data_IF_911950212195
#
_entry.id   IF_911950212195
#
_cell.length_a   1.000
_cell.length_b   1.000
_cell.length_c   1.000
_cell.angle_alpha   90.00
_cell.angle_beta   90.00
_cell.angle_gamma   90.00
#
_symmetry.space_group_name_H-M   'P 1'
#
loop_
_entity.id
_entity.type
_entity.pdbx_description
1 polymer ?
#
# COMPACT_ATOMS: atom_id res chain seq x y z
N UNK A 1 11.53 -15.07 -6.56
CA UNK A 1 10.27 -15.84 -5.55
C UNK A 1 10.91 -15.95 -3.89
N UNK A 2 10.05 -15.10 -3.19
CA UNK A 2 10.38 -15.76 -1.90
C UNK A 2 9.97 -16.94 -1.45
N UNK A 3 11.31 -17.80 -0.58
CA UNK A 3 11.19 -18.95 -0.30
C UNK A 3 10.91 -18.86 1.10
N UNK A 4 9.51 -19.58 1.28
CA UNK A 4 8.55 -19.79 3.02
C UNK A 4 8.99 -20.94 3.60
N UNK A 5 9.70 -20.67 4.86
CA UNK A 5 9.68 -21.82 5.56
C UNK A 5 8.82 -21.97 7.12
N UNK A 6 8.44 -23.07 7.45
CA UNK A 6 7.94 -23.06 8.39
C UNK A 6 8.92 -23.91 9.45
N UNK A 7 9.28 -23.23 10.82
CA UNK A 7 10.31 -23.78 11.62
C UNK A 7 9.25 -24.31 13.06
N UNK A 8 9.71 -25.44 12.72
CA UNK A 8 9.38 -26.31 14.33
C UNK A 8 10.10 -26.63 15.47
N UNK A 9 10.03 -26.60 16.50
CA UNK A 9 11.09 -27.53 17.32
C UNK A 9 10.77 -29.17 17.08
N UNK A 10 9.83 -29.72 16.76
CA UNK A 10 10.14 -31.08 16.33
C UNK A 10 9.28 -31.49 15.36
N UNK A 11 9.40 -32.14 14.45
CA UNK A 11 8.92 -32.16 12.87
C UNK A 11 7.34 -33.22 13.31
N UNK A 12 7.28 -33.73 14.56
CA UNK A 12 6.07 -34.39 15.18
C UNK A 12 5.01 -33.37 15.81
N UNK A 13 5.53 -32.10 15.57
CA UNK A 13 4.52 -30.77 15.97
C UNK A 13 3.76 -30.85 14.99
N UNK A 14 3.90 -31.10 13.64
CA UNK A 14 3.49 -30.62 12.28
C UNK A 14 2.23 -31.82 11.90
N UNK A 15 2.21 -33.13 12.62
CA UNK A 15 1.56 -34.07 12.41
C UNK A 15 0.08 -33.59 12.21
N UNK A 16 -0.78 -33.01 13.15
CA UNK A 16 -2.18 -32.87 12.48
C UNK A 16 -2.50 -32.29 11.40
N UNK A 17 -1.13 -31.60 10.28
CA UNK A 17 -1.38 -30.89 10.00
C UNK A 17 -1.00 -31.26 8.14
N UNK A 18 -1.52 -31.41 6.83
CA UNK A 18 -0.98 -31.64 5.66
C UNK A 18 0.96 -31.56 5.61
N UNK A 19 1.37 -32.77 4.83
CA UNK A 19 3.04 -32.79 5.50
C UNK A 19 3.04 -31.83 4.20
N UNK A 20 4.21 -31.15 4.48
CA UNK A 20 4.89 -30.09 3.71
C UNK A 20 6.39 -29.91 3.78
N UNK A 21 6.69 -29.98 2.43
CA UNK A 21 8.75 -29.50 2.03
C UNK A 21 9.43 -28.39 2.63
N UNK A 22 8.23 -28.11 3.18
CA UNK A 22 8.59 -26.50 4.33
C UNK A 22 8.76 -26.38 5.34
N UNK A 23 8.28 -27.53 6.01
CA UNK A 23 8.41 -27.76 7.49
C UNK A 23 9.72 -28.15 8.23
N UNK A 24 10.74 -27.57 8.88
CA UNK A 24 12.12 -27.79 9.27
C UNK A 24 12.17 -27.42 10.49
N UNK A 25 12.80 -28.34 11.21
CA UNK A 25 13.07 -28.02 12.94
C UNK A 25 13.77 -26.52 13.11
N UNK A 26 13.80 -25.93 14.43
CA UNK A 26 15.30 -25.03 14.95
C UNK A 26 16.20 -25.40 14.66
N UNK A 27 16.43 -26.30 14.98
CA UNK A 27 18.30 -27.56 15.03
C UNK A 27 18.60 -27.20 13.09
N UNK A 28 17.66 -27.67 12.35
CA UNK A 28 17.87 -27.62 10.85
C UNK A 28 18.06 -26.13 10.75
N UNK A 29 17.30 -25.09 10.82
CA UNK A 29 17.17 -23.77 10.32
C UNK A 29 18.27 -23.05 10.88
N UNK A 30 19.09 -22.93 12.40
CA UNK A 30 20.39 -22.89 12.98
C UNK A 30 21.41 -23.67 11.83
N UNK A 31 21.18 -24.71 11.62
CA UNK A 31 22.40 -25.40 10.90
C UNK A 31 22.88 -24.97 9.54
N UNK A 32 21.43 -24.31 8.91
CA UNK A 32 21.47 -23.91 7.42
C UNK A 32 22.09 -22.66 7.46
N UNK A 33 23.46 -23.18 6.34
CA UNK A 33 23.72 -21.80 5.84
C UNK A 33 23.43 -20.76 4.92
N UNK A 34 23.66 -19.76 5.23
CA UNK A 34 23.11 -18.47 4.55
C UNK A 34 23.08 -19.30 2.97
N UNK A 35 22.03 -19.22 2.28
CA UNK A 35 22.18 -19.08 0.55
C UNK A 35 22.35 -18.29 -0.32
N UNK A 36 21.65 -18.30 -1.18
CA UNK A 36 21.99 -16.83 -2.45
C UNK A 36 21.28 -15.83 -1.53
N UNK A 37 21.98 -15.02 -1.24
CA UNK A 37 22.04 -13.53 -0.80
C UNK A 37 20.91 -12.35 -1.49
N UNK A 38 20.57 -13.16 -3.02
CA UNK A 38 19.94 -12.74 -3.45
C UNK A 38 18.47 -13.26 -3.12
N UNK A 39 18.08 -14.59 -2.79
CA UNK A 39 16.98 -15.41 -2.28
C UNK A 39 16.03 -14.58 -0.83
N UNK A 40 15.33 -14.04 -1.22
CA UNK A 40 14.43 -13.44 0.17
C UNK A 40 13.66 -14.45 0.81
N UNK A 41 13.77 -15.19 1.79
CA UNK A 41 13.30 -16.12 2.89
C UNK A 41 12.55 -15.57 4.01
N UNK A 42 11.20 -15.81 3.96
CA UNK A 42 9.90 -15.92 5.04
C UNK A 42 10.17 -16.95 5.84
N UNK A 43 10.37 -17.25 6.96
CA UNK A 43 9.89 -17.17 8.36
C UNK A 43 8.69 -17.50 8.20
N UNK A 44 7.98 -18.70 8.52
CA UNK A 44 6.93 -18.54 9.93
C UNK A 44 7.17 -19.23 10.94
N UNK A 45 7.14 -18.71 12.17
CA UNK A 45 7.86 -19.52 13.80
C UNK A 45 6.34 -20.04 14.29
N UNK A 46 6.95 -21.10 14.32
CA UNK A 46 6.10 -22.16 14.69
C UNK A 46 6.20 -22.89 15.75
N UNK A 47 7.49 -22.49 16.31
CA UNK A 47 7.99 -23.06 17.97
C UNK A 47 7.03 -22.93 19.05
N UNK A 48 7.22 -23.99 20.08
CA UNK A 48 6.25 -24.11 21.27
C UNK A 48 6.22 -22.86 22.14
N UNK A 49 7.41 -22.18 22.22
CA UNK A 49 7.43 -21.27 23.27
C UNK A 49 7.88 -20.43 22.30
N UNK A 50 7.55 -18.91 22.68
CA UNK A 50 8.03 -17.36 22.28
C UNK A 50 8.52 -16.44 23.64
N UNK A 51 8.98 -17.17 24.58
CA UNK A 51 9.75 -16.33 25.62
C UNK A 51 10.98 -15.88 25.78
N UNK A 52 11.29 -15.10 26.28
CA UNK A 52 12.45 -14.40 26.41
C UNK A 52 13.64 -15.81 26.43
N UNK A 53 15.12 -16.12 25.56
CA UNK A 53 15.49 -17.11 25.18
C UNK A 53 15.09 -18.76 25.04
N UNK A 54 13.96 -18.48 24.98
CA UNK A 54 12.96 -19.94 23.85
C UNK A 54 13.95 -20.09 22.38
N UNK A 55 13.48 -21.24 22.20
CA UNK A 55 14.03 -21.60 20.91
C UNK A 55 12.88 -20.48 19.50
N UNK A 56 11.68 -20.97 19.64
CA UNK A 56 11.20 -19.46 19.38
C UNK A 56 11.51 -17.84 19.29
N UNK A 57 11.92 -17.50 20.38
CA UNK A 57 12.46 -16.59 20.32
C UNK A 57 13.65 -16.28 19.65
N UNK A 58 14.73 -16.98 19.79
CA UNK A 58 15.55 -17.15 19.32
C UNK A 58 15.58 -17.66 17.65
N UNK A 59 14.33 -18.49 17.10
CA UNK A 59 14.01 -18.76 15.90
C UNK A 59 13.94 -17.15 14.84
N UNK A 60 13.43 -15.85 15.67
CA UNK A 60 13.08 -15.00 15.34
C UNK A 60 14.32 -14.38 15.04
N UNK A 61 14.78 -14.27 16.14
CA UNK A 61 16.01 -13.65 16.16
C UNK A 61 17.14 -13.67 15.10
N UNK A 62 17.40 -14.67 15.09
CA UNK A 62 18.28 -15.36 13.99
C UNK A 62 17.89 -15.33 12.36
N UNK A 63 16.55 -15.03 12.13
CA UNK A 63 15.74 -15.21 11.18
C UNK A 63 16.19 -13.38 10.92
N UNK A 64 15.72 -12.22 11.71
CA UNK A 64 16.22 -11.10 11.58
C UNK A 64 17.56 -10.53 11.50
N UNK A 65 18.41 -11.56 11.83
CA UNK A 65 19.59 -10.96 11.64
C UNK A 65 20.30 -11.76 10.03
N UNK A 66 19.52 -12.20 9.83
CA UNK A 66 20.03 -12.82 8.37
C UNK A 66 19.40 -12.32 7.16
N UNK A 67 18.30 -11.75 7.47
CA UNK A 67 17.63 -10.50 6.90
C UNK A 67 16.78 -11.34 6.24
N UNK A 68 16.07 -12.42 7.12
CA UNK A 68 14.91 -13.23 6.85
C UNK A 68 13.58 -12.56 7.22
N UNK A 69 12.28 -12.92 6.35
CA UNK A 69 11.34 -11.68 7.24
C UNK A 69 10.47 -12.92 8.04
N UNK A 70 10.73 -12.83 9.46
CA UNK A 70 9.99 -13.97 10.06
C UNK A 70 8.99 -12.72 10.85
N UNK A 71 7.56 -14.28 11.40
CA UNK A 71 6.82 -14.07 11.90
C UNK A 71 6.76 -14.76 13.10
N UNK A 72 6.21 -14.48 14.01
CA UNK A 72 6.00 -13.10 14.87
C UNK A 72 7.93 -12.85 14.66
N UNK A 73 8.15 -11.44 14.54
CA UNK A 73 9.27 -10.55 14.90
C UNK A 73 9.58 -10.38 16.64
N UNK A 74 11.36 -10.45 16.55
CA UNK A 74 11.52 -9.83 17.94
C UNK A 74 10.67 -9.14 18.26
N UNK A 75 10.66 -7.75 17.68
CA UNK A 75 10.08 -6.83 18.06
C UNK A 75 8.38 -7.13 18.44
N UNK A 76 7.79 -7.90 17.86
CA UNK A 76 6.42 -8.52 17.84
C UNK A 76 6.44 -9.24 19.60
N UNK A 77 7.43 -10.33 19.73
CA UNK A 77 7.45 -11.21 20.38
C UNK A 77 7.64 -10.34 22.35
N UNK A 78 8.72 -9.01 21.76
CA UNK A 78 9.23 -8.50 22.94
C UNK A 78 7.46 -7.32 23.51
N UNK A 79 7.26 -6.69 22.51
CA UNK A 79 5.55 -5.83 22.39
C UNK A 79 4.57 -6.69 23.33
N UNK A 80 4.56 -8.36 22.74
CA UNK A 80 3.63 -8.86 23.33
C UNK A 80 3.60 -9.77 24.83
N UNK A 81 5.27 -9.42 24.73
CA UNK A 81 5.87 -10.03 26.14
C UNK A 81 5.75 -9.15 27.48
N UNK A 82 5.36 -7.99 27.34
CA UNK A 82 5.53 -6.54 28.04
C UNK A 82 3.71 -5.76 28.18
N UNK A 83 3.04 -6.15 29.40
CA UNK A 83 1.61 -5.26 29.29
C UNK A 83 1.89 -4.03 28.65
N UNK A 84 2.67 -2.97 29.34
CA UNK A 84 2.51 -1.60 29.24
C UNK A 84 3.53 -1.30 27.72
N UNK A 85 4.10 -2.24 26.92
CA UNK A 85 4.09 -1.72 25.59
C UNK A 85 3.07 -1.88 24.28
N UNK A 86 2.34 -3.26 24.30
CA UNK A 86 1.17 -3.17 23.69
C UNK A 86 0.04 -2.23 24.05
N UNK A 87 -0.20 -2.25 25.13
CA UNK A 87 -1.13 -0.91 25.89
C UNK A 87 -0.72 0.24 24.66
N UNK A 88 0.05 1.18 24.84
CA UNK A 88 0.14 2.51 23.99
C UNK A 88 0.01 2.10 22.23
N UNK A 89 0.24 0.86 21.93
CA UNK A 89 -0.74 1.13 20.54
C UNK A 89 -1.35 0.15 20.45
N UNK A 90 -2.73 0.37 21.37
CA UNK A 90 -3.85 -0.18 21.06
C UNK A 90 -5.42 1.17 21.26
N UNK A 91 -4.41 2.37 21.66
CA UNK A 91 -4.72 3.67 21.79
C UNK A 91 -6.56 3.82 20.55
N UNK A 92 -5.97 3.54 19.25
CA UNK A 92 -7.09 3.48 18.06
C UNK A 92 -7.66 2.46 18.34
N UNK A 93 -8.10 1.11 18.94
CA UNK A 93 -8.55 0.40 18.87
C UNK A 93 -10.06 0.36 19.71
N UNK A 94 -10.64 1.36 20.13
CA UNK A 94 -11.74 1.94 21.14
C UNK A 94 -12.74 1.96 20.12
N UNK A 95 -12.68 2.18 18.80
CA UNK A 95 -13.95 2.46 17.92
C UNK A 95 -14.02 0.86 17.28
N UNK A 96 -13.05 0.33 16.73
CA UNK A 96 -13.71 -1.22 16.53
C UNK A 96 -14.10 -2.13 17.04
N UNK A 97 -12.97 -2.06 18.79
CA UNK A 97 -14.01 -2.63 19.66
C UNK A 97 -15.66 -2.44 20.04
N UNK A 98 -15.76 -1.06 20.47
CA UNK A 98 -17.28 -0.92 20.35
C UNK A 98 -18.18 -0.87 19.24
N UNK A 99 -17.85 -1.22 17.95
CA UNK A 99 -18.44 -1.95 16.81
C UNK A 99 -18.70 -3.16 17.22
N UNK A 100 -17.58 -3.99 17.25
CA UNK A 100 -17.80 -5.66 17.31
C UNK A 100 -18.60 -6.06 18.80
N UNK A 101 -19.09 -5.35 19.82
CA UNK A 101 -19.54 -5.51 20.67
C UNK A 101 -20.99 -5.05 20.70
N UNK A 102 -21.94 -4.06 19.64
CA UNK A 102 -23.02 -3.50 19.74
C UNK A 102 -23.89 -4.47 20.09
N UNK A 103 -24.10 -5.81 20.21
CA UNK A 103 -24.74 -6.76 20.74
C UNK A 103 -24.63 -7.57 21.66
N UNK A 104 -23.61 -7.83 22.52
CA UNK A 104 -23.16 -8.90 23.58
C UNK A 104 -23.26 -8.24 25.07
N UNK A 105 -23.37 -9.19 25.63
CA UNK A 105 -23.33 -8.75 27.19
C UNK A 105 -22.40 -8.20 28.05
N UNK A 106 -22.81 -7.03 28.38
CA UNK A 106 -21.80 -6.28 29.29
C UNK A 106 -21.40 -6.62 30.65
N UNK A 107 -20.99 -8.17 31.28
CA UNK A 107 -20.47 -8.76 32.28
C UNK A 107 -19.99 -9.69 32.41
N UNK A 108 -19.17 -10.33 30.94
CA UNK A 108 -18.20 -11.13 30.97
C UNK A 108 -16.76 -10.66 30.66
N UNK A 109 -15.95 -11.63 30.53
CA UNK A 109 -14.69 -11.30 29.81
C UNK A 109 -14.82 -12.49 29.01
N UNK A 110 -13.83 -12.09 27.41
CA UNK A 110 -13.98 -13.01 26.39
C UNK A 110 -12.45 -13.12 25.46
N UNK A 111 -12.16 -14.28 25.97
CA UNK A 111 -11.28 -15.03 24.95
C UNK A 111 -11.65 -15.13 23.47
N UNK A 112 -10.78 -14.72 22.91
CA UNK A 112 -11.05 -14.76 20.95
C UNK A 112 -9.50 -15.15 20.77
N UNK A 113 -9.54 -15.94 19.85
CA UNK A 113 -8.31 -16.57 19.10
C UNK A 113 -8.48 -15.91 17.93
N UNK A 114 -7.41 -15.10 17.25
CA UNK A 114 -6.72 -14.76 15.66
C UNK A 114 -6.05 -16.08 15.23
N UNK A 115 -5.78 -16.59 14.31
CA UNK A 115 -5.46 -17.34 13.43
C UNK A 115 -4.18 -16.31 12.38
N UNK A 116 -3.42 -15.63 12.01
CA UNK A 116 -2.98 -15.10 10.89
C UNK A 116 -3.70 -13.84 10.80
N UNK A 117 -4.08 -13.04 11.21
CA UNK A 117 -5.24 -11.94 11.47
C UNK A 117 -6.74 -12.49 10.87
N UNK A 118 -7.22 -13.57 11.21
CA UNK A 118 -8.57 -14.23 10.44
C UNK A 118 -9.00 -14.90 12.03
N UNK A 119 -10.33 -14.90 11.89
CA UNK A 119 -10.95 -15.33 13.28
C UNK A 119 -12.38 -15.96 12.86
N UNK A 120 -12.83 -17.27 13.32
CA UNK A 120 -14.40 -17.70 12.76
C UNK A 120 -15.58 -17.11 13.36
N UNK A 121 -15.58 -15.93 13.69
CA UNK A 121 -16.71 -14.67 14.68
C UNK A 121 -16.54 -13.96 13.61
N UNK A 122 -18.08 -13.04 12.52
CA UNK A 122 -17.74 -12.64 11.85
C UNK A 122 -17.73 -11.16 12.47
N UNK A 123 -18.23 -10.90 13.89
CA UNK A 123 -18.23 -9.63 14.39
C UNK A 123 -17.05 -9.24 14.63
N UNK A 124 -15.70 -9.94 14.80
CA UNK A 124 -14.50 -9.87 15.48
C UNK A 124 -13.61 -9.54 14.32
N UNK A 125 -13.60 -9.40 12.96
CA UNK A 125 -12.93 -9.77 11.66
C UNK A 125 -12.48 -8.11 11.67
N UNK A 126 -13.09 -7.42 12.12
CA UNK A 126 -11.88 -6.02 12.14
C UNK A 126 -10.84 -5.96 13.17
N UNK A 127 -11.27 -6.27 14.38
CA UNK A 127 -10.26 -6.35 15.37
C UNK A 127 -9.23 -7.11 15.07
N UNK A 128 -9.17 -8.39 14.89
CA UNK A 128 -8.00 -9.57 14.41
C UNK A 128 -7.25 -8.81 13.40
N UNK A 129 -8.02 -8.65 12.04
CA UNK A 129 -7.26 -7.86 11.20
C UNK A 129 -6.08 -6.80 11.73
N UNK A 130 -6.81 -5.67 12.36
CA UNK A 130 -5.83 -4.69 12.97
C UNK A 130 -5.02 -4.90 13.47
N UNK A 131 -5.33 -5.73 14.47
CA UNK A 131 -4.33 -6.67 15.44
C UNK A 131 -3.07 -7.40 14.80
N UNK A 132 -3.31 -7.87 14.07
CA UNK A 132 -2.27 -8.45 12.81
C UNK A 132 -1.74 -7.45 12.66
N UNK A 133 -1.93 -6.78 12.24
CA UNK A 133 -1.40 -5.35 11.32
C UNK A 133 -0.35 -4.94 12.33
N UNK A 134 -0.63 -4.81 13.39
CA UNK A 134 0.28 -4.44 14.46
C UNK A 134 1.28 -5.18 14.94
N UNK A 135 0.58 -6.53 15.55
CA UNK A 135 1.30 -7.66 16.28
C UNK A 135 1.48 -8.69 15.31
N UNK A 136 2.03 -9.09 14.01
CA UNK A 136 2.20 -9.97 13.02
C UNK A 136 2.30 -11.32 14.09
N UNK A 137 1.70 -12.22 14.18
CA UNK A 137 1.72 -13.32 14.94
C UNK A 137 0.52 -14.60 14.45
N UNK A 138 1.21 -15.98 14.41
CA UNK A 138 0.55 -16.83 13.30
C UNK A 138 -1.01 -17.69 14.34
N UNK A 139 -0.50 -17.44 15.74
CA UNK A 139 -1.59 -17.72 16.46
C UNK A 139 -1.65 -16.61 17.36
N UNK A 140 -2.69 -15.48 18.08
CA UNK A 140 -3.09 -14.66 19.16
C UNK A 140 -3.95 -14.91 19.76
N UNK A 141 -3.92 -15.19 21.21
CA UNK A 141 -4.95 -15.21 21.94
C UNK A 141 -5.17 -13.47 22.60
N UNK A 142 -6.16 -13.31 22.62
CA UNK A 142 -7.29 -12.11 22.95
C UNK A 142 -7.98 -11.95 23.88
N UNK A 143 -7.77 -11.76 25.17
CA UNK A 143 -8.27 -11.61 26.22
C UNK A 143 -9.57 -9.93 26.47
N UNK A 144 -10.39 -9.93 26.03
CA UNK A 144 -11.49 -8.75 26.25
C UNK A 144 -11.95 -8.42 27.30
N UNK A 145 -12.64 -7.55 28.31
CA UNK A 145 -13.07 -7.04 29.18
C UNK A 145 -13.77 -6.09 29.43
N UNK A 146 -15.10 -6.17 29.71
CA UNK A 146 -16.23 -5.06 30.15
C UNK A 146 -15.51 -4.31 31.23
N UNK A 147 -15.38 -3.01 31.45
CA UNK A 147 -15.70 -2.50 32.65
C UNK A 147 -16.39 -1.69 32.57
N UNK A 148 -15.98 0.15 31.66
CA UNK A 148 -16.52 1.00 31.41
C UNK A 148 -16.98 0.83 29.93
N UNK A 149 -16.37 0.56 29.06
CA UNK A 149 -16.18 0.16 27.92
C UNK A 149 -15.29 -1.24 27.81
N UNK A 150 -15.42 -1.83 26.27
CA UNK A 150 -14.81 -2.81 25.96
C UNK A 150 -13.31 -2.53 25.99
N UNK A 151 -12.54 -3.48 26.60
CA UNK A 151 -10.59 -3.09 26.33
C UNK A 151 -10.47 -4.29 26.36
N UNK A 152 -8.98 -4.25 25.78
CA UNK A 152 -8.51 -5.32 25.77
C UNK A 152 -7.72 -5.53 26.62
N UNK A 153 -7.48 -6.71 27.77
CA UNK A 153 -6.66 -6.99 28.79
C UNK A 153 -5.47 -7.39 28.95
N UNK A 154 -4.99 -8.20 27.71
CA UNK A 154 -3.86 -9.28 27.73
C UNK A 154 -4.05 -9.53 26.04
N UNK A 155 -2.75 -9.88 25.68
CA UNK A 155 -2.85 -10.37 24.35
C UNK A 155 -1.00 -11.12 24.19
N UNK A 156 -1.55 -12.46 23.96
CA UNK A 156 -0.43 -13.81 24.06
C UNK A 156 -0.36 -14.05 22.80
N UNK A 157 0.99 -14.39 22.49
CA UNK A 157 1.34 -15.42 21.39
C UNK A 157 1.44 -16.80 21.89
N UNK A 158 0.59 -17.71 20.96
CA UNK A 158 0.29 -19.19 21.68
C UNK A 158 0.83 -19.99 20.45
N UNK A 159 1.34 -20.88 20.61
CA UNK A 159 1.69 -21.83 19.84
C UNK A 159 0.68 -22.87 19.68
N UNK A 160 0.92 -23.23 18.35
CA UNK A 160 -0.38 -24.17 17.69
C UNK A 160 -0.91 -25.51 18.21
N UNK A 161 0.42 -25.36 19.46
CA UNK A 161 0.36 -26.90 19.72
C UNK A 161 -0.62 -27.13 21.01
N UNK A 162 -0.96 -25.81 21.27
CA UNK A 162 -2.40 -25.75 22.29
C UNK A 162 -3.63 -25.35 21.79
N UNK A 163 -3.57 -25.96 20.68
CA UNK A 163 -4.93 -25.89 19.95
C UNK A 163 -5.49 -27.10 19.70
N UNK A 164 -6.82 -26.98 20.37
CA UNK A 164 -7.91 -28.00 19.50
C UNK A 164 -8.08 -28.70 18.73
N UNK A 165 -8.43 -29.60 17.89
CA UNK A 165 -9.04 -29.77 16.85
C UNK A 165 -9.62 -29.15 16.09
N UNK A 166 -10.57 -28.28 16.37
CA UNK A 166 -11.65 -27.09 16.07
C UNK A 166 -10.64 -26.04 15.67
N UNK A 167 -9.99 -25.51 16.31
CA UNK A 167 -8.89 -24.39 16.64
C UNK A 167 -8.05 -24.87 15.22
N UNK A 168 -7.03 -25.74 15.87
CA UNK A 168 -6.47 -26.44 14.26
C UNK A 168 -6.95 -26.54 13.09
N UNK A 169 -8.03 -26.66 12.33
CA UNK A 169 -8.82 -26.60 11.43
C UNK A 169 -8.79 -24.90 10.93
N UNK A 170 -9.46 -23.99 11.85
CA UNK A 170 -9.19 -22.68 11.72
C UNK A 170 -7.68 -22.25 11.18
N UNK A 171 -6.85 -22.48 11.90
CA UNK A 171 -5.48 -22.47 11.95
C UNK A 171 -5.03 -23.03 10.39
N UNK A 172 -5.10 -24.20 10.43
CA UNK A 172 -4.79 -24.87 8.56
C UNK A 172 -5.46 -23.70 7.71
N UNK A 173 -6.88 -23.86 7.43
CA UNK A 173 -7.52 -22.61 6.72
C UNK A 173 -6.89 -21.50 6.81
N UNK A 174 -6.84 -20.77 8.01
CA UNK A 174 -5.92 -19.60 7.71
C UNK A 174 -4.56 -19.25 7.46
N UNK A 175 -4.19 -20.62 7.68
CA UNK A 175 -2.69 -20.65 7.15
C UNK A 175 -2.21 -20.79 5.94
N UNK A 176 -3.39 -21.53 4.86
CA UNK A 176 -3.14 -21.57 3.69
C UNK A 176 -3.35 -20.34 2.24
N UNK A 177 -4.89 -19.16 3.37
CA UNK A 177 -5.62 -18.25 3.29
C UNK A 177 -4.19 -17.40 3.06
N UNK A 178 -3.54 -17.32 3.94
CA UNK A 178 -2.31 -16.02 4.84
C UNK A 178 -1.23 -16.51 3.00
N UNK A 179 -0.37 -18.00 3.15
CA UNK A 179 0.54 -18.19 2.83
C UNK A 179 -0.13 -19.48 1.79
N UNK A 180 -0.46 -19.17 0.62
CA UNK A 180 -0.96 -20.23 -0.34
C UNK A 180 0.49 -20.99 -1.20
N UNK A 181 1.63 -20.59 -0.42
CA UNK A 181 2.67 -21.60 -0.28
C UNK A 181 2.87 -22.87 0.64
N UNK A 182 2.44 -22.68 1.21
CA UNK A 182 2.31 -23.81 2.38
C UNK A 182 2.19 -24.99 2.18
N UNK A 183 1.03 -25.67 1.27
CA UNK A 183 0.10 -26.63 1.05
C UNK A 183 1.19 -27.25 -0.42
N UNK A 184 1.58 -26.40 -1.35
CA UNK A 184 1.62 -26.96 -2.58
C UNK A 184 2.52 -27.81 -2.63
N UNK A 185 2.54 -29.16 -2.75
CA UNK A 185 3.03 -30.34 -3.21
C UNK A 185 3.54 -30.06 -4.98
N UNK A 186 4.97 -30.00 -4.98
CA UNK A 186 5.22 -30.15 -6.63
C UNK A 186 4.45 -30.50 -7.60
N UNK A 187 3.48 -29.92 -7.94
CA UNK A 187 3.12 -29.38 -9.33
C UNK A 187 3.84 -28.73 -10.13
N UNK A 188 4.59 -29.05 -11.21
CA UNK A 188 5.40 -28.58 -12.15
C UNK A 188 4.42 -27.77 -12.98
N UNK A 189 3.70 -26.51 -12.33
CA UNK A 189 3.50 -25.38 -13.08
C UNK A 189 5.14 -24.76 -14.00
N UNK A 190 5.16 -24.22 -15.17
CA UNK A 190 6.07 -23.17 -14.99
C UNK A 190 6.27 -22.42 -14.06
N UNK A 191 7.57 -22.55 -13.05
CA UNK A 191 7.84 -22.12 -11.94
C UNK A 191 7.82 -20.56 -12.07
N UNK A 192 6.68 -19.82 -11.82
CA UNK A 192 7.08 -18.48 -11.60
C UNK A 192 8.30 -18.17 -11.31
N UNK A 193 8.99 -17.02 -11.68
CA UNK A 193 10.63 -16.72 -11.20
C UNK A 193 9.95 -15.56 -9.96
N UNK A 194 8.63 -14.91 -10.16
CA UNK A 194 8.28 -13.71 -9.06
C UNK A 194 6.94 -14.27 -8.91
N UNK A 195 6.82 -13.21 -7.66
CA UNK A 195 5.38 -12.78 -7.39
C UNK A 195 5.32 -11.44 -7.47
N UNK A 196 3.94 -11.26 -8.05
CA UNK A 196 3.69 -9.26 -8.23
C UNK A 196 2.31 -9.49 -7.16
N UNK A 197 1.86 -8.78 -6.57
CA UNK A 197 1.37 -8.22 -6.00
C UNK A 197 0.73 -6.67 -6.46
N UNK A 198 -0.86 -7.01 -7.03
CA UNK A 198 -1.56 -5.55 -7.96
C UNK A 198 -2.52 -5.31 -6.91
N UNK A 199 -2.19 -4.04 -6.10
CA UNK A 199 -3.23 -3.27 -5.31
C UNK A 199 -4.22 -2.90 -6.39
N UNK A 200 -5.12 -3.12 -5.71
CA UNK A 200 -6.76 -2.57 -6.67
C UNK A 200 -7.79 -2.38 -5.14
N UNK A 201 -8.79 -1.14 -5.28
CA UNK A 201 -9.74 -0.87 -4.93
C UNK A 201 -11.13 -1.35 -5.90
N UNK A 202 -11.92 -2.29 -5.51
CA UNK A 202 -12.68 -2.89 -6.08
C UNK A 202 -14.30 -2.02 -6.65
N UNK A 203 -14.10 -0.94 -5.77
CA UNK A 203 -15.19 0.23 -5.62
C UNK A 203 -14.81 1.32 -5.96
N UNK A 204 -13.72 1.58 -6.16
CA UNK A 204 -13.08 2.99 -7.21
C UNK A 204 -14.09 3.27 -8.27
N UNK A 205 -14.34 4.70 -8.11
CA UNK A 205 -15.57 4.61 -9.38
C UNK A 205 -14.50 4.81 -10.85
N UNK A 206 -13.42 5.70 -10.55
CA UNK A 206 -12.55 6.03 -11.64
C UNK A 206 -11.06 5.52 -11.28
N UNK A 207 -10.90 3.96 -11.43
CA UNK A 207 -9.65 3.62 -11.24
C UNK A 207 -8.44 3.25 -12.28
N UNK A 208 -7.44 3.44 -11.74
CA UNK A 208 -6.57 3.53 -12.75
C UNK A 208 -5.90 2.49 -13.58
N UNK A 209 -6.92 1.56 -13.66
CA UNK A 209 -6.95 0.38 -14.62
C UNK A 209 -8.63 -0.20 -14.47
N UNK A 210 -8.58 -0.31 -15.86
CA UNK A 210 -10.61 -1.32 -16.29
C UNK A 210 -9.78 -2.57 -15.88
N UNK A 211 -10.83 -3.76 -15.99
CA UNK A 211 -10.96 -5.02 -15.51
C UNK A 211 -10.10 -5.89 -17.12
N UNK A 212 -10.10 -4.89 -17.94
CA UNK A 212 -9.86 -5.47 -19.26
C UNK A 212 -8.11 -5.23 -19.25
N UNK A 213 -7.52 -4.67 -18.21
CA UNK A 213 -6.33 -3.93 -18.28
C UNK A 213 -5.86 -5.17 -17.04
N UNK A 214 -6.53 -5.57 -15.91
CA UNK A 214 -5.86 -6.27 -14.99
C UNK A 214 -5.77 -7.78 -15.52
N UNK A 215 -6.61 -8.22 -16.47
CA UNK A 215 -6.63 -9.45 -17.32
C UNK A 215 -5.67 -9.62 -18.25
N UNK A 216 -4.93 -8.98 -18.37
CA UNK A 216 -4.03 -8.41 -19.28
C UNK A 216 -2.73 -8.62 -18.48
N UNK A 217 -2.55 -8.01 -17.38
CA UNK A 217 -1.58 -7.56 -16.35
C UNK A 217 -1.29 -9.55 -15.69
N UNK A 218 -2.68 -10.25 -15.41
CA UNK A 218 -2.25 -11.17 -14.99
C UNK A 218 -1.84 -12.41 -16.27
N UNK A 219 -2.28 -12.15 -17.46
CA UNK A 219 -1.77 -13.17 -19.21
C UNK A 219 -0.29 -12.66 -19.18
N UNK A 220 0.27 -11.40 -19.09
CA UNK A 220 1.59 -11.22 -19.59
C UNK A 220 2.20 -11.36 -17.91
N UNK A 221 2.04 -11.46 -17.13
CA UNK A 221 2.96 -12.24 -16.36
C UNK A 221 2.98 -13.42 -16.15
N UNK A 222 2.05 -14.19 -16.16
CA UNK A 222 1.85 -15.80 -16.48
C UNK A 222 3.36 -16.32 -17.53
N UNK A 223 3.03 -15.31 -18.72
CA UNK A 223 3.86 -15.47 -20.16
C UNK A 223 5.33 -15.50 -19.82
N UNK A 224 5.67 -14.49 -18.65
CA UNK A 224 6.95 -13.66 -18.43
C UNK A 224 7.15 -14.55 -17.13
N UNK A 225 6.44 -15.67 -16.72
CA UNK A 225 7.09 -16.18 -15.20
C UNK A 225 6.70 -15.22 -14.12
N UNK A 226 5.87 -14.62 -14.12
CA UNK A 226 5.54 -13.90 -12.77
C UNK A 226 3.79 -14.42 -12.44
N UNK A 227 3.93 -14.39 -11.17
CA UNK A 227 2.27 -15.23 -10.73
C UNK A 227 1.88 -13.81 -9.90
N UNK A 228 0.93 -13.27 -10.97
CA UNK A 228 -0.01 -12.05 -10.69
C UNK A 228 -1.29 -11.79 -9.74
N UNK A 229 -0.90 -11.58 -8.30
CA UNK A 229 -2.09 -11.54 -7.54
C UNK A 229 -2.81 -10.22 -7.19
N UNK A 230 -3.82 -10.01 -7.68
CA UNK A 230 -5.19 -9.09 -7.16
C UNK A 230 -5.10 -9.06 -5.46
N UNK A 231 -4.82 -7.83 -5.15
CA UNK A 231 -4.91 -7.38 -3.70
C UNK A 231 -6.15 -6.35 -3.32
N UNK A 232 -6.26 -6.51 -1.95
CA UNK A 232 -6.85 -5.22 -1.56
C UNK A 232 -6.41 -4.89 -0.52
N UNK A 233 -6.69 -3.89 0.30
CA UNK A 233 -6.15 -3.18 1.77
C UNK A 233 -6.36 -4.41 2.47
N UNK A 234 -7.16 -5.19 2.40
CA UNK A 234 -7.33 -6.14 3.72
C UNK A 234 -6.15 -7.16 3.37
N UNK A 235 -5.09 -7.00 2.72
CA UNK A 235 -4.03 -8.27 2.67
C UNK A 235 -2.59 -7.16 2.70
N UNK A 236 -3.14 -6.30 3.75
CA UNK A 236 -1.62 -5.58 4.12
C UNK A 236 -0.65 -6.61 4.91
N UNK A 237 -1.24 -7.41 5.43
CA UNK A 237 -0.44 -8.40 6.47
C UNK A 237 0.45 -8.89 5.57
N UNK A 238 0.11 -9.64 4.08
CA UNK A 238 0.25 -10.86 3.41
C UNK A 238 1.42 -10.58 2.44
N UNK A 239 1.87 -8.69 2.62
CA UNK A 239 2.58 -7.93 1.20
C UNK A 239 3.84 -8.49 1.30
N UNK A 240 4.52 -8.82 2.64
CA UNK A 240 6.24 -9.99 2.21
C UNK A 240 5.92 -11.25 1.70
N UNK A 241 4.67 -11.93 1.15
CA UNK A 241 4.96 -12.41 0.74
C UNK A 241 5.12 -12.60 -1.25
N UNK A 242 5.08 -11.24 -1.37
CA UNK A 242 5.00 -10.85 -2.70
C UNK A 242 6.54 -10.51 -3.24
N UNK A 243 7.39 -10.45 -4.31
CA UNK A 243 8.78 -9.89 -4.68
C UNK A 243 8.52 -8.78 -4.94
N UNK A 244 7.24 -8.47 -5.48
CA UNK A 244 7.10 -6.92 -5.62
C UNK A 244 5.47 -6.16 -5.74
N UNK A 245 5.33 -4.86 -5.45
CA UNK A 245 4.10 -4.31 -5.12
C UNK A 245 3.69 -3.60 -6.62
N UNK A 246 2.83 -3.09 -7.05
CA UNK A 246 2.48 -2.45 -8.15
C UNK A 246 1.08 -1.40 -7.57
N UNK A 247 0.50 -0.77 -7.98
CA UNK A 247 -0.60 -0.17 -7.20
C UNK A 247 -1.23 0.48 -8.17
N UNK A 248 -2.35 0.02 -8.55
CA UNK A 248 -3.75 0.40 -9.20
C UNK A 248 -4.68 0.60 -8.73
N UNK A 249 -4.23 1.80 -7.68
CA UNK A 249 -5.50 2.53 -6.82
C UNK A 249 -4.81 4.08 -6.77
N UNK A 250 -5.49 5.04 -6.83
CA UNK A 250 -5.66 6.08 -6.56
C UNK A 250 -4.40 6.71 -5.57
N UNK A 251 -3.06 6.66 -5.38
CA UNK A 251 -2.28 7.10 -4.65
C UNK A 251 -2.63 8.39 -3.98
N UNK A 252 -2.03 8.37 -2.36
CA UNK A 252 -2.35 9.62 -2.00
C UNK A 252 -1.18 9.69 -0.33
N UNK A 253 -1.04 10.54 -0.17
CA UNK A 253 -0.04 10.85 1.46
C UNK A 253 -0.44 10.29 2.52
N UNK A 254 -1.91 10.65 2.45
CA UNK A 254 -3.10 10.55 4.11
C UNK A 254 -3.85 9.23 3.32
N UNK A 255 -3.45 8.54 2.77
CA UNK A 255 -4.28 7.16 2.16
C UNK A 255 -3.21 5.79 2.64
N UNK A 256 -4.00 4.42 2.66
CA UNK A 256 -3.27 3.54 2.84
C UNK A 256 -2.66 2.93 1.63
N UNK A 257 -2.76 3.89 0.46
CA UNK A 257 -1.95 2.97 -0.72
C UNK A 257 -0.04 3.86 -0.01
N UNK A 258 -0.22 4.78 0.84
CA UNK A 258 0.97 4.68 0.72
C UNK A 258 1.46 4.29 2.06
N UNK A 259 0.74 3.94 3.17
CA UNK A 259 1.10 3.01 3.49
C UNK A 259 1.65 1.71 3.39
N UNK A 260 0.70 0.69 1.76
CA UNK A 260 1.68 -0.06 1.10
C UNK A 260 2.36 0.05 0.83
N UNK A 261 3.03 1.45 0.19
CA UNK A 261 4.16 1.54 -0.67
C UNK A 261 5.46 1.53 0.63
N UNK A 262 5.00 1.98 1.83
CA UNK A 262 6.23 2.31 2.71
C UNK A 262 6.42 0.80 3.30
N UNK A 263 5.42 0.18 3.80
CA UNK A 263 5.77 -1.31 4.06
C UNK A 263 6.28 -2.14 2.93
N UNK A 264 5.81 -2.15 1.97
CA UNK A 264 6.57 -2.93 0.34
C UNK A 264 8.01 -2.54 0.66
N UNK A 265 8.14 -1.31 0.55
CA UNK A 265 9.77 -0.51 0.85
C UNK A 265 10.75 -1.11 1.74
N UNK A 266 10.16 -0.90 3.18
CA UNK A 266 10.46 -1.62 4.04
C UNK A 266 10.87 -3.12 4.39
N UNK A 267 9.99 -3.47 3.93
CA UNK A 267 10.03 -4.97 3.45
C UNK A 267 10.97 -5.38 1.98
N UNK A 268 11.61 -4.59 1.32
CA UNK A 268 12.76 -4.82 0.39
C UNK A 268 11.88 -5.46 -0.89
N UNK A 269 10.64 -5.37 -0.91
CA UNK A 269 10.10 -5.30 -2.38
C UNK A 269 10.31 -4.23 -2.99
N UNK A 270 10.37 -5.05 -4.86
CA UNK A 270 10.19 -3.34 -5.67
C UNK A 270 8.53 -3.01 -5.58
N UNK A 271 8.64 -1.87 -5.74
CA UNK A 271 7.73 -1.17 -5.49
C UNK A 271 7.55 -0.15 -6.87
N UNK A 272 6.43 -0.59 -7.82
CA UNK A 272 6.38 0.42 -8.66
C UNK A 272 4.86 1.55 -8.55
N UNK A 273 5.34 2.78 -8.26
CA UNK A 273 4.37 3.60 -7.50
C UNK A 273 5.26 4.02 -6.07
N UNK A 274 6.44 4.06 -5.69
CA UNK A 274 7.45 4.41 -4.32
C UNK A 274 6.91 5.26 -3.63
N UNK A 275 7.28 5.05 -2.42
CA UNK A 275 6.91 6.14 -1.78
C UNK A 275 6.70 7.79 -1.91
N UNK A 276 8.68 7.75 -2.23
CA UNK A 276 9.00 8.75 -2.18
C UNK A 276 8.69 9.51 -3.90
N UNK A 277 8.31 9.27 -4.58
CA UNK A 277 7.51 9.26 -5.77
C UNK A 277 6.11 9.75 -5.50
N UNK A 278 5.57 9.04 -5.14
CA UNK A 278 4.07 9.32 -4.22
C UNK A 278 4.07 10.62 -3.74
N UNK A 279 5.33 10.92 -2.31
CA UNK A 279 5.05 12.08 -2.25
C UNK A 279 5.82 13.82 -3.53
N UNK A 280 6.71 13.09 -3.84
CA UNK A 280 7.16 14.48 -5.06
C UNK A 280 5.90 14.53 -5.77
N UNK A 281 5.46 13.71 -6.01
CA UNK A 281 4.98 14.02 -7.23
C UNK A 281 3.01 14.61 -7.17
N UNK A 282 2.49 14.37 -5.51
CA UNK A 282 1.59 15.06 -5.37
C UNK A 282 1.52 16.09 -4.77
N UNK A 283 2.14 16.93 -4.72
CA UNK A 283 2.86 18.39 -4.32
C UNK A 283 3.42 19.51 -5.77
N UNK A 284 2.89 19.76 -6.15
CA UNK A 284 2.99 20.72 -7.37
C UNK A 284 3.90 21.79 -7.27
N UNK A 285 3.78 22.01 -6.25
CA UNK A 285 4.36 23.13 -5.68
C UNK A 285 5.63 22.51 -5.80
N UNK A 286 6.42 21.44 -5.66
CA UNK A 286 7.41 21.00 -5.21
C UNK A 286 7.88 20.32 -6.75
N UNK A 287 7.00 19.88 -7.52
CA UNK A 287 7.21 19.77 -8.77
C UNK A 287 7.67 20.86 -9.87
N UNK A 288 7.09 22.04 -9.70
CA UNK A 288 7.19 23.80 -10.25
C UNK A 288 8.82 24.03 -9.86
N UNK A 289 9.20 24.01 -8.40
CA UNK A 289 10.50 23.80 -8.34
C UNK A 289 11.32 22.92 -8.92
N UNK A 290 11.37 22.09 -8.91
CA UNK A 290 11.96 21.32 -9.51
C UNK A 290 12.57 21.17 -11.15
N UNK A 291 11.05 21.22 -11.36
CA UNK A 291 11.47 21.77 -12.98
C UNK A 291 12.04 23.15 -13.64
N UNK A 292 11.94 23.63 -12.91
CA UNK A 292 12.68 25.07 -12.92
C UNK A 292 14.32 24.71 -12.33
N UNK A 293 14.73 24.48 -11.30
CA UNK A 293 16.10 24.17 -10.84
C UNK A 293 16.83 22.47 -11.80
N UNK A 294 16.51 21.85 -12.46
CA UNK A 294 16.78 20.98 -13.51
C UNK A 294 16.32 21.34 -14.91
N UNK A 295 15.72 22.55 -15.27
CA UNK A 295 15.43 23.40 -16.36
C UNK A 295 14.61 22.21 -17.43
N UNK A 296 13.35 21.73 -16.83
CA UNK A 296 12.94 21.36 -17.85
C UNK A 296 11.49 21.77 -18.20
N UNK A 297 11.78 21.40 -19.49
CA UNK A 297 10.54 22.91 -20.26
C UNK A 297 9.30 22.69 -19.58
N UNK A 298 8.32 23.60 -18.79
CA UNK A 298 7.51 23.57 -18.39
C UNK A 298 6.86 25.33 -18.33
N UNK A 299 5.30 25.27 -18.32
CA UNK A 299 5.30 26.72 -18.57
C UNK A 299 5.23 27.38 -17.18
N UNK A 300 5.72 28.67 -17.22
CA UNK A 300 5.89 29.85 -15.85
C UNK A 300 5.02 29.33 -15.14
N UNK A 301 5.41 29.59 -13.80
CA UNK A 301 4.34 28.93 -12.92
C UNK A 301 4.99 30.04 -11.30
N UNK A 302 4.19 30.73 -10.87
CA UNK A 302 4.55 31.12 -9.84
C UNK A 302 3.30 30.86 -8.41
N UNK A 303 4.48 30.89 -7.08
CA UNK A 303 3.90 30.56 -5.80
C UNK A 303 3.28 31.87 -5.09
N UNK A 304 2.00 31.58 -4.79
CA UNK A 304 1.12 32.82 -4.04
C UNK A 304 1.20 32.20 -2.82
N UNK A 305 1.36 33.01 -1.58
CA UNK A 305 1.54 32.57 -0.36
C UNK A 305 0.32 33.51 0.06
N UNK A 306 -0.77 32.82 0.80
CA UNK A 306 -1.99 33.79 2.08
C UNK A 306 -1.73 34.71 2.48
N UNK A 307 -1.88 36.02 2.18
CA UNK A 307 -1.33 37.55 3.03
C UNK A 307 -0.31 38.12 2.06
N UNK A 308 0.19 37.67 1.20
CA UNK A 308 0.88 38.37 0.47
C UNK A 308 0.27 39.07 -0.79
N UNK A 309 0.02 40.19 -0.95
CA UNK A 309 -0.78 40.96 -2.01
C UNK A 309 -0.01 41.35 -3.08
N UNK A 310 1.28 41.81 -2.74
CA UNK A 310 2.47 41.84 -3.24
C UNK A 310 2.61 40.38 -4.51
N UNK A 311 2.66 39.39 -4.31
CA UNK A 311 2.37 37.97 -5.54
C UNK A 311 1.68 38.23 -6.44
N UNK A 312 0.66 39.07 -6.16
CA UNK A 312 -0.71 39.04 -7.48
C UNK A 312 -0.21 40.10 -7.88
N UNK A 313 0.38 41.52 -7.24
CA UNK A 313 0.95 42.36 -8.53
C UNK A 313 1.93 42.06 -9.07
N UNK A 314 3.08 41.25 -8.27
CA UNK A 314 4.29 40.67 -9.69
C UNK A 314 3.57 39.92 -10.41
N UNK A 315 2.78 38.69 -10.08
CA UNK A 315 1.89 38.04 -11.44
C UNK A 315 1.44 38.86 -12.65
N UNK A 316 0.61 39.44 -12.25
CA UNK A 316 0.00 40.38 -13.15
C UNK A 316 1.48 41.32 -13.85
N UNK A 317 2.10 42.18 -13.16
CA UNK A 317 2.98 42.27 -13.97
C UNK A 317 4.23 41.44 -15.01
N UNK A 318 4.13 40.44 -14.36
CA UNK A 318 5.19 39.19 -15.46
C UNK A 318 4.17 38.25 -15.84
N UNK A 319 3.21 37.86 -16.04
CA UNK A 319 2.61 36.81 -16.51
C UNK A 319 1.94 37.69 -17.50
N UNK A 320 0.81 38.61 -17.26
CA UNK A 320 -0.31 39.46 -17.50
C UNK A 320 -1.71 38.14 -17.83
N UNK A 321 -2.64 38.45 -18.25
CA UNK A 321 -3.77 37.27 -17.94
C UNK A 321 -4.26 36.78 -19.54
N UNK A 322 -4.67 35.63 -20.12
CA UNK A 322 -5.15 34.68 -18.56
C UNK A 322 -4.02 33.82 -17.66
N UNK A 323 -4.12 33.26 -16.38
CA UNK A 323 -3.77 32.69 -15.92
C UNK A 323 -4.77 31.35 -15.34
N UNK A 324 -3.65 30.63 -14.74
CA UNK A 324 -4.43 29.39 -13.86
C UNK A 324 -3.99 29.47 -12.88
N UNK A 325 -5.22 28.94 -11.73
CA UNK A 325 -4.40 29.20 -10.14
C UNK A 325 -4.94 27.57 -10.32
N UNK A 326 -3.97 26.95 -9.39
CA UNK A 326 -3.63 25.25 -9.12
C UNK A 326 -4.18 25.34 -7.49
N UNK A 327 -4.70 24.93 -6.72
CA UNK A 327 -4.23 23.64 -5.40
C UNK A 327 -3.36 22.98 -5.37
N UNK A 328 -1.72 23.07 -4.77
CA UNK A 328 -0.85 22.56 -4.50
C UNK A 328 -1.40 20.82 -4.69
N UNK A 329 -2.44 20.10 -3.57
CA UNK A 329 -2.68 18.90 -3.78
C UNK A 329 -3.87 18.13 -3.84
N UNK A 330 -4.22 19.02 -5.01
CA UNK A 330 -5.72 18.65 -5.69
C UNK A 330 -4.60 17.75 -6.82
N UNK A 331 -5.92 16.76 -6.99
CA UNK A 331 -6.02 15.94 -8.25
C UNK A 331 -7.60 15.79 -8.90
N UNK A 332 -7.19 15.25 -10.07
CA UNK A 332 -8.61 15.25 -11.19
C UNK A 332 -9.36 16.61 -10.97
N UNK A 333 -8.81 17.59 -11.94
CA UNK A 333 -9.12 19.00 -12.04
C UNK A 333 -10.03 19.73 -10.89
N UNK A 334 -9.73 19.19 -9.34
CA UNK A 334 -10.68 19.83 -8.55
C UNK A 334 -9.60 21.24 -8.22
N UNK A 335 -10.22 22.19 -8.27
CA UNK A 335 -9.35 23.35 -7.76
C UNK A 335 -8.47 24.01 -8.98
N UNK A 336 -8.83 23.42 -9.73
CA UNK A 336 -7.98 24.46 -11.06
C UNK A 336 -9.28 25.35 -11.42
N UNK A 337 -8.69 26.79 -11.47
CA UNK A 337 -9.94 27.86 -12.41
C UNK A 337 -8.49 28.95 -13.67
N UNK A 338 -9.24 29.08 -14.41
CA UNK A 338 -8.56 29.83 -15.09
C UNK A 338 -9.33 31.71 -14.88
N UNK A 339 -8.09 32.63 -14.77
CA UNK A 339 -9.07 33.65 -14.64
C UNK A 339 -8.68 34.89 -15.47
N UNK A 340 -8.82 35.64 -16.23
CA UNK A 340 -9.06 36.25 -17.22
C UNK A 340 -8.81 37.85 -16.90
N UNK A 341 -8.60 38.27 -15.74
CA UNK A 341 -8.15 39.87 -15.01
C UNK A 341 -7.89 39.82 -13.13
N UNK A 342 -8.07 40.56 -13.18
CA UNK A 342 -7.30 40.91 -11.83
C UNK A 342 -8.52 40.61 -10.77
N UNK A 343 -9.28 41.36 -11.34
CA UNK A 343 -10.51 41.40 -10.12
C UNK A 343 -11.19 39.36 -10.06
N UNK A 344 -10.80 39.00 -11.02
CA UNK A 344 -11.13 37.50 -11.22
C UNK A 344 -10.49 36.81 -10.01
N UNK A 345 -8.78 37.17 -10.64
CA UNK A 345 -7.59 36.65 -9.76
C UNK A 345 -8.13 36.66 -8.32
N UNK A 346 -8.13 38.06 -7.69
CA UNK A 346 -8.43 38.21 -6.37
C UNK A 346 -9.63 37.53 -6.03
N UNK A 347 -11.09 37.54 -6.26
CA UNK A 347 -11.84 36.61 -5.81
C UNK A 347 -11.14 34.90 -5.70
N UNK A 348 -10.76 34.68 -6.93
CA UNK A 348 -10.36 33.02 -6.84
C UNK A 348 -9.61 32.62 -5.69
N UNK A 349 -8.82 33.77 -5.85
CA UNK A 349 -7.10 33.54 -4.63
C UNK A 349 -8.20 33.58 -3.51
N UNK A 350 -9.04 34.33 -3.10
CA UNK A 350 -9.73 34.50 -1.77
C UNK A 350 -10.30 33.06 -1.29
N UNK A 351 -10.99 32.87 -2.33
CA UNK A 351 -11.68 31.40 -2.36
C UNK A 351 -10.65 30.37 -2.01
N UNK A 352 -9.95 29.79 -2.98
CA UNK A 352 -9.22 28.42 -2.82
C UNK A 352 -8.01 29.28 -1.76
N UNK A 353 -8.07 30.32 -1.19
CA UNK A 353 -6.81 29.96 -0.46
C UNK A 353 -7.85 29.66 1.61
N UNK A 354 -8.73 29.60 1.70
CA UNK A 354 -9.55 29.05 2.46
C UNK A 354 -9.40 27.52 3.25
N UNK A 355 -8.90 27.18 1.48
CA UNK A 355 -8.57 25.88 1.69
C UNK A 355 -6.47 25.26 1.48
N UNK A 356 -6.24 26.01 1.15
CA UNK A 356 -4.52 26.27 1.47
C UNK A 356 -4.15 27.59 1.66
N UNK A 357 -2.61 27.35 2.11
CA UNK A 357 -1.63 28.01 2.50
C UNK A 357 -1.03 28.90 1.30
N UNK A 358 -0.95 28.01 0.23
CA UNK A 358 -0.15 28.21 -1.40
C UNK A 358 -0.80 27.85 -2.25
N UNK A 359 -0.71 29.07 -3.03
CA UNK A 359 -1.59 28.26 -4.64
C UNK A 359 -0.31 28.37 -5.68
N UNK A 360 -0.49 27.79 -6.69
CA UNK A 360 0.40 27.71 -7.93
C UNK A 360 -0.39 28.77 -9.03
N UNK A 361 0.01 29.78 -9.44
CA UNK A 361 -0.20 30.15 -10.34
C UNK A 361 0.60 29.98 -11.88
N UNK A 362 -0.17 29.40 -12.83
CA UNK A 362 0.38 29.05 -14.14
C UNK A 362 0.21 29.60 -15.37
N UNK A 363 0.96 30.55 -16.05
CA UNK A 363 0.78 30.94 -17.37
C UNK A 363 -0.53 29.93 -18.41
N UNK A 364 -1.62 30.28 -19.32
CA UNK A 364 -2.53 29.77 -19.98
C UNK A 364 -1.60 29.63 -21.15
N UNK A 365 -1.54 28.47 -21.51
CA UNK A 365 -0.91 27.84 -23.04
C UNK A 365 -2.25 27.56 -23.26
N UNK A 366 -2.19 27.72 -24.32
CA UNK A 366 -3.62 26.68 -25.61
C UNK A 366 -2.55 25.65 -26.28
N UNK A 367 -3.71 24.50 -26.22
CA UNK A 367 -2.77 23.65 -26.77
C UNK A 367 -4.49 22.55 -27.54
N UNK A 368 -4.04 22.15 -28.95
CA UNK A 368 -5.21 21.42 -29.04
C UNK A 368 -5.37 20.10 -28.39
N UNK A 369 -4.26 19.47 -27.98
CA UNK A 369 -4.07 18.32 -27.10
C UNK A 369 -2.84 18.14 -25.97
N UNK A 370 -3.10 16.94 -25.24
CA UNK A 370 -1.84 17.18 -24.42
C UNK A 370 -1.32 15.23 -24.58
N UNK A 371 0.01 16.17 -24.75
CA UNK A 371 1.08 14.40 -24.79
C UNK A 371 0.94 14.16 -23.06
N UNK A 372 0.86 12.60 -23.33
CA UNK A 372 1.19 11.57 -22.30
C UNK A 372 2.50 10.78 -22.63
N UNK A 373 3.06 10.42 -21.68
CA UNK A 373 4.27 9.86 -22.13
C UNK A 373 4.27 8.92 -20.66
N UNK A 374 4.03 7.52 -20.82
CA UNK A 374 4.10 6.34 -20.11
C UNK A 374 5.65 6.29 -20.04
N UNK A 375 5.86 5.79 -18.40
CA UNK A 375 7.36 5.72 -18.81
C UNK A 375 7.66 4.90 -17.61
N UNK A 376 8.29 3.34 -17.37
CA UNK A 376 8.88 2.54 -16.66
C UNK A 376 10.54 2.43 -16.91
N UNK A 377 10.67 2.49 -15.75
CA UNK A 377 12.32 2.05 -15.25
C UNK A 377 13.05 2.95 -16.46
N UNK A 378 12.91 4.14 -16.36
CA UNK A 378 13.77 4.91 -17.33
C UNK A 378 13.35 4.93 -18.71
N UNK A 379 12.31 4.02 -19.42
CA UNK A 379 12.07 4.14 -20.54
C UNK A 379 10.73 4.27 -20.93
N UNK A 380 10.60 5.20 -22.09
CA UNK A 380 9.23 5.31 -22.63
C UNK A 380 8.47 4.38 -23.13
N UNK A 381 7.35 3.81 -22.74
CA UNK A 381 6.29 2.64 -23.15
C UNK A 381 5.71 2.35 -24.48
N UNK A 382 4.54 4.38 -23.83
CA UNK A 382 3.93 4.75 -24.98
C UNK A 382 3.71 6.00 -25.05
N UNK A 383 2.85 6.33 -25.60
CA UNK A 383 2.43 8.26 -26.13
C UNK A 383 1.19 7.96 -26.61
N UNK A 384 0.64 8.70 -25.93
CA UNK A 384 -0.77 9.36 -26.02
C UNK A 384 -1.29 10.57 -26.24
N UNK A 385 -1.91 10.99 -27.04
CA UNK A 385 -2.60 12.47 -27.60
C UNK A 385 -3.81 12.68 -26.66
N UNK A 386 -4.21 13.29 -25.46
CA UNK A 386 -5.42 13.33 -24.98
C UNK A 386 -5.76 14.79 -25.31
N UNK A 387 -7.22 15.06 -26.70
CA UNK A 387 -7.93 15.88 -26.79
C UNK A 387 -8.56 16.49 -25.74
N UNK A 388 -8.75 18.15 -26.10
CA UNK A 388 -9.59 18.84 -24.57
C UNK A 388 -10.97 18.69 -25.09
N UNK A 389 -11.73 18.30 -24.26
CA UNK A 389 -13.49 18.28 -24.35
C UNK A 389 -13.66 18.96 -25.17
N UNK A 390 -14.61 19.46 -26.23
CA UNK A 390 -15.37 20.06 -27.12
C UNK A 390 -15.38 21.59 -26.75
N UNK A 391 -14.94 22.91 -26.38
CA UNK A 391 -15.55 24.05 -26.03
C UNK A 391 -14.82 24.11 -24.83
N UNK A 392 -14.27 22.94 -23.97
CA UNK A 392 -13.48 23.27 -22.85
C UNK A 392 -11.90 23.30 -23.15
N UNK A 393 -11.32 23.54 -21.85
CA UNK A 393 -9.76 24.09 -21.87
C UNK A 393 -8.90 22.64 -20.56
N UNK A 394 -9.77 21.81 -20.69
CA UNK A 394 -9.16 20.55 -19.85
C UNK A 394 -10.28 19.26 -20.21
N UNK A 395 -9.17 18.05 -20.17
CA UNK A 395 -9.62 16.55 -20.71
C UNK A 395 -10.75 16.18 -20.07
N UNK A 396 -11.07 16.42 -18.74
CA UNK A 396 -12.15 16.34 -17.95
C UNK A 396 -13.05 17.59 -17.64
N UNK A 397 -14.42 17.39 -17.90
CA UNK A 397 -15.38 18.45 -17.52
C UNK A 397 -16.35 17.21 -16.18
N UNK A 398 -16.16 18.08 -15.22
CA UNK A 398 -16.62 17.22 -14.00
C UNK A 398 -18.22 18.05 -13.27
N UNK A 399 -19.23 18.04 -14.20
CA UNK A 399 -20.66 18.53 -14.01
C UNK A 399 -20.95 17.71 -13.07
N UNK A 400 -21.98 18.14 -11.98
CA UNK A 400 -22.80 17.49 -10.79
C UNK A 400 -23.31 16.12 -10.56
N UNK A 401 -23.79 15.57 -12.42
CA UNK A 401 -23.95 14.33 -12.89
C UNK A 401 -23.18 13.29 -13.94
N UNK A 402 -22.57 14.12 -14.41
CA UNK A 402 -21.93 13.40 -15.64
C UNK A 402 -20.41 14.14 -15.77
N UNK A 403 -19.67 13.01 -16.03
CA UNK A 403 -17.53 13.59 -16.29
C UNK A 403 -17.86 13.43 -17.59
N UNK A 404 -17.25 14.62 -18.58
CA UNK A 404 -17.36 14.01 -19.72
C UNK A 404 -15.77 14.15 -20.10
N UNK A 405 -14.93 13.25 -21.21
CA UNK A 405 -13.99 13.48 -21.31
C UNK A 405 -13.44 13.39 -22.66
N UNK A 406 -12.53 14.00 -23.49
CA UNK A 406 -12.00 14.52 -24.48
C UNK A 406 -11.54 12.66 -25.24
N UNK A 407 -11.59 13.11 -26.47
CA UNK A 407 -10.86 11.27 -27.20
C UNK A 407 -9.34 11.75 -26.72
N UNK A 408 -9.01 10.56 -27.05
CA UNK A 408 -7.44 9.89 -27.19
C UNK A 408 -6.88 9.24 -28.49
N UNK A 409 -5.77 9.62 -28.58
CA UNK A 409 -4.95 8.86 -29.59
C UNK A 409 -4.11 7.96 -29.26
N UNK A 410 -3.49 6.51 -29.14
CA UNK A 410 -2.30 6.10 -28.96
C UNK A 410 -1.28 5.80 -29.93
N UNK A 411 0.14 6.50 -29.45
CA UNK A 411 0.98 6.62 -30.29
C UNK A 411 2.03 5.66 -30.38
N UNK A 412 2.81 5.31 -31.45
CA UNK A 412 4.42 4.44 -31.18
C UNK A 412 5.17 5.48 -30.74
N UNK A 413 6.24 5.23 -29.72
CA UNK A 413 7.04 6.37 -28.96
C UNK A 413 8.09 7.07 -29.70
N UNK A 414 8.06 6.26 -31.01
CA UNK A 414 9.39 6.90 -31.90
C UNK A 414 8.64 7.87 -33.11
N UNK A 415 7.03 8.15 -32.75
CA UNK A 415 5.81 8.93 -33.18
C UNK A 415 5.90 10.29 -33.22
N UNK A 416 6.86 9.89 -31.80
CA UNK A 416 6.62 11.47 -30.26
C UNK A 416 7.58 12.43 -31.14
N UNK A 417 7.52 14.04 -31.09
CA UNK A 417 8.76 14.44 -30.99
C UNK A 417 9.80 14.62 -29.95
N UNK A 418 11.03 14.61 -30.31
CA UNK A 418 11.84 14.39 -29.29
C UNK A 418 12.33 14.72 -28.19
N UNK A 419 11.92 16.18 -28.57
CA UNK A 419 11.78 17.22 -26.87
C UNK A 419 10.49 16.78 -26.41
N UNK A 420 9.73 16.27 -26.54
CA UNK A 420 8.62 15.51 -25.90
C UNK A 420 8.94 14.56 -25.07
N UNK A 421 9.96 13.41 -25.77
CA UNK A 421 10.16 12.30 -24.67
C UNK A 421 11.59 12.71 -23.76
N UNK A 422 12.73 13.80 -24.54
CA UNK A 422 13.62 14.51 -23.88
C UNK A 422 13.02 14.94 -22.34
N UNK A 423 11.72 15.99 -22.77
CA UNK A 423 11.60 16.23 -21.33
C UNK A 423 10.78 15.74 -20.25
N UNK A 424 10.45 14.08 -21.06
CA UNK A 424 10.20 13.28 -20.13
C UNK A 424 10.85 12.51 -19.46
N UNK A 425 11.69 12.28 -19.77
CA UNK A 425 13.29 11.11 -19.36
C UNK A 425 14.10 11.88 -18.28
#
# INVERSE_FOLDING_TARGET
MARTLLVVDTLSDWNPYYPSDQVITFETYLATEQGDPEQRVRIINLCSSYSYLSDGYYCSLLAEARSHHVIPSVKALNDLGKNALYRLQLEDLSEPLARAFKRQNKNSEITLFSYFGTTPDPAFHELVRLLFERFPCPVLEITLRFEQQWEITDLKAVSHRHLDDTMQTFFAEALDKFSKKVWRKGRARKLARYDLAILINREEKLPPSNRTALKKFIKMGTELGIDVELITQQDYGRLPEFDGLFIRETTAIDHYTYRFAKKAEAEGLMVIDDPSSMLRCANKVYLADLFRTHRVPSPKTWILHRGNIGHLDKLEADAGFPVVIKIPDGSFSRGIVKVNNRQELELKVAELFQQSALLLAQEFLYTEFDWRIGIFNNKALFACRYYMVKNHWQIYRHNANRVDSGDFETLATFEVPKAVLEAAL
#
